data_IF_463672255594
#
_entry.id   IF_463672255594
#
_cell.length_a   1.000
_cell.length_b   1.000
_cell.length_c   1.000
_cell.angle_alpha   90.00
_cell.angle_beta   90.00
_cell.angle_gamma   90.00
#
_symmetry.space_group_name_H-M   'P 1'
#
loop_
_entity.id
_entity.type
_entity.pdbx_description
1 polymer ?
#
# COMPACT_ATOMS: atom_id res chain seq x y z
N UNK A 1 25.69 9.81 20.11
CA UNK A 1 25.68 11.10 21.53
C UNK A 1 25.11 12.08 20.60
N UNK A 2 23.62 11.52 21.09
CA UNK A 2 22.05 12.03 20.22
C UNK A 2 21.60 13.27 21.27
N UNK A 3 21.43 14.44 21.33
CA UNK A 3 21.36 15.14 22.40
C UNK A 3 19.35 15.07 22.41
N UNK A 4 18.90 14.60 23.08
CA UNK A 4 17.11 15.02 23.21
C UNK A 4 17.16 16.67 23.92
N UNK A 5 16.32 17.05 23.28
CA UNK A 5 15.78 18.60 23.65
C UNK A 5 14.09 18.17 24.17
N UNK A 6 14.11 18.69 25.42
CA UNK A 6 12.64 19.01 25.67
C UNK A 6 11.16 17.88 25.96
N UNK A 7 11.45 17.54 27.00
CA UNK A 7 10.19 16.69 27.43
C UNK A 7 10.02 17.29 28.49
N UNK A 8 8.90 17.61 29.80
CA UNK A 8 8.13 18.51 30.78
C UNK A 8 8.37 17.02 31.91
N UNK A 9 8.87 17.63 33.39
CA UNK A 9 9.20 17.01 34.40
C UNK A 9 8.14 16.05 34.56
N UNK A 10 7.15 15.79 34.24
CA UNK A 10 5.66 15.27 34.82
C UNK A 10 6.17 13.90 33.92
N UNK A 11 7.00 13.27 33.33
CA UNK A 11 6.69 12.69 31.93
C UNK A 11 7.73 11.32 32.91
N UNK A 12 8.56 11.72 33.35
CA UNK A 12 9.79 10.73 34.47
C UNK A 12 9.62 9.40 34.96
N UNK A 13 8.50 8.97 35.46
CA UNK A 13 8.62 8.24 36.50
C UNK A 13 7.44 6.58 36.27
N UNK A 14 6.27 6.80 35.44
CA UNK A 14 5.59 5.36 34.41
C UNK A 14 6.05 5.55 32.93
N UNK A 15 6.22 6.13 32.27
CA UNK A 15 6.71 6.36 31.08
C UNK A 15 8.43 5.67 30.71
N UNK A 16 9.21 5.71 31.40
CA UNK A 16 10.50 5.00 31.72
C UNK A 16 10.11 3.53 31.71
N UNK A 17 9.79 3.14 32.73
CA UNK A 17 9.43 1.73 33.24
C UNK A 17 9.26 0.86 31.67
N UNK A 18 8.38 0.93 30.95
CA UNK A 18 7.37 0.79 29.97
C UNK A 18 8.08 1.29 28.98
N UNK A 19 9.14 2.01 28.65
CA UNK A 19 10.59 2.57 27.58
C UNK A 19 11.38 1.35 27.97
N UNK A 20 11.62 1.24 28.99
CA UNK A 20 12.64 0.42 29.43
C UNK A 20 12.42 -0.99 28.98
N UNK A 21 11.10 -1.43 29.19
CA UNK A 21 10.20 -3.13 28.93
C UNK A 21 10.34 -3.16 27.23
N UNK A 22 9.62 -1.87 26.38
CA UNK A 22 9.88 -2.26 24.93
C UNK A 22 11.28 -2.14 24.56
N UNK A 23 12.18 -1.05 24.68
CA UNK A 23 13.59 -1.32 24.22
C UNK A 23 14.53 -2.59 24.82
N UNK A 24 14.10 -3.56 25.86
CA UNK A 24 14.65 -4.66 26.27
C UNK A 24 14.29 -5.47 25.07
N UNK A 25 12.66 -5.64 25.04
CA UNK A 25 11.90 -6.42 23.92
C UNK A 25 13.12 -5.92 22.12
N UNK A 26 13.12 -4.88 21.92
CA UNK A 26 13.67 -4.52 20.43
C UNK A 26 15.22 -5.13 20.61
N UNK A 27 15.84 -4.69 21.64
CA UNK A 27 17.10 -5.65 21.65
C UNK A 27 17.63 -6.67 21.42
N UNK A 28 16.65 -7.62 21.65
CA UNK A 28 16.42 -8.97 21.45
C UNK A 28 16.46 -9.28 20.12
N UNK A 29 15.76 -8.56 19.63
CA UNK A 29 15.13 -8.78 18.14
C UNK A 29 16.54 -8.13 17.40
N UNK A 30 17.35 -6.88 17.51
CA UNK A 30 18.37 -6.69 16.96
C UNK A 30 19.51 -7.35 16.26
N UNK A 31 19.30 -8.66 15.95
CA UNK A 31 20.05 -9.78 14.60
C UNK A 31 19.98 -8.15 13.53
N UNK A 32 20.81 -8.03 13.24
CA UNK A 32 21.45 -7.51 11.90
C UNK A 32 20.04 -8.09 11.12
N UNK A 33 19.46 -7.60 10.43
CA UNK A 33 19.19 -7.96 8.43
C UNK A 33 19.89 -7.71 7.71
N UNK A 34 21.27 -8.53 7.72
CA UNK A 34 22.19 -8.70 7.11
C UNK A 34 22.34 -10.33 6.49
N UNK A 35 20.89 -11.08 5.84
CA UNK A 35 20.96 -11.63 4.69
C UNK A 35 21.59 -10.87 4.04
N UNK A 36 23.15 -10.09 3.44
CA UNK A 36 23.53 -9.50 2.35
C UNK A 36 22.62 -10.56 1.43
N UNK A 37 21.44 -10.18 0.79
CA UNK A 37 20.55 -10.22 -0.39
C UNK A 37 21.46 -9.74 -1.52
N UNK A 38 22.42 -10.60 -2.30
CA UNK A 38 23.05 -10.13 -3.31
C UNK A 38 22.42 -9.58 -4.29
N UNK A 39 22.78 -8.03 -3.52
CA UNK A 39 22.27 -6.47 -4.62
C UNK A 39 22.78 -6.53 -5.64
N UNK A 40 22.11 -6.61 -6.78
CA UNK A 40 22.31 -6.43 -8.16
C UNK A 40 22.84 -4.60 -8.60
N UNK A 41 24.06 -4.26 -9.14
CA UNK A 41 24.17 -2.53 -8.65
C UNK A 41 22.84 -2.11 -9.20
N UNK A 42 22.74 -0.94 -8.54
CA UNK A 42 21.80 -0.16 -8.79
C UNK A 42 21.95 0.30 -10.20
N UNK A 43 20.53 0.21 -10.70
CA UNK A 43 20.43 0.79 -12.30
C UNK A 43 21.19 2.30 -12.17
N UNK A 44 20.98 3.03 -11.61
CA UNK A 44 21.67 4.54 -11.65
C UNK A 44 23.13 4.86 -11.32
N UNK A 45 23.79 3.78 -10.59
CA UNK A 45 25.16 4.12 -11.10
C UNK A 45 25.60 3.89 -11.68
N UNK A 46 25.22 3.33 -13.20
CA UNK A 46 25.60 3.50 -14.21
C UNK A 46 25.67 4.77 -15.16
N UNK A 47 27.01 5.62 -15.23
CA UNK A 47 26.47 6.52 -16.32
C UNK A 47 26.33 6.43 -17.65
N UNK A 48 26.26 5.69 -18.14
CA UNK A 48 25.77 5.24 -19.86
C UNK A 48 24.47 5.51 -19.47
N UNK A 49 23.52 4.93 -18.52
CA UNK A 49 22.37 4.53 -18.17
C UNK A 49 21.67 5.97 -17.95
N UNK A 50 22.50 6.88 -17.16
CA UNK A 50 22.27 7.99 -16.99
C UNK A 50 22.23 9.41 -18.09
N UNK A 51 23.02 8.48 -18.94
CA UNK A 51 23.06 9.77 -20.21
C UNK A 51 21.72 9.14 -21.42
N UNK A 52 21.27 8.07 -21.21
CA UNK A 52 20.09 7.30 -21.74
C UNK A 52 19.16 7.77 -21.45
N UNK A 53 19.07 7.73 -19.90
CA UNK A 53 17.52 8.31 -18.95
C UNK A 53 17.23 9.79 -19.59
N UNK A 54 18.71 10.59 -19.36
CA UNK A 54 18.39 12.32 -19.87
C UNK A 54 18.16 12.21 -21.17
N UNK A 55 18.42 12.09 -21.86
CA UNK A 55 18.52 11.67 -23.96
C UNK A 55 16.85 11.70 -23.73
N UNK A 56 16.87 10.45 -22.94
CA UNK A 56 14.71 10.37 -23.29
C UNK A 56 13.99 11.39 -22.28
N UNK A 57 14.86 11.80 -21.59
CA UNK A 57 13.64 12.81 -20.74
C UNK A 57 13.52 14.41 -21.32
N UNK A 58 14.30 14.39 -22.22
CA UNK A 58 14.36 15.58 -22.96
C UNK A 58 13.41 16.03 -24.09
N UNK A 59 13.36 14.60 -24.68
CA UNK A 59 12.49 14.13 -26.00
C UNK A 59 10.96 13.65 -25.31
N UNK A 60 11.02 13.16 -24.25
CA UNK A 60 9.74 13.29 -23.54
C UNK A 60 8.96 14.69 -22.97
N UNK A 61 10.09 15.68 -22.93
CA UNK A 61 9.44 16.87 -22.98
C UNK A 61 9.06 17.71 -23.94
N UNK A 62 9.90 17.10 -24.76
CA UNK A 62 9.30 17.70 -25.96
C UNK A 62 8.42 17.31 -27.08
N UNK A 63 8.13 16.02 -26.63
CA UNK A 63 7.00 15.28 -27.60
C UNK A 63 5.70 14.39 -26.69
N UNK A 64 6.34 14.63 -25.72
CA UNK A 64 4.85 14.12 -24.77
C UNK A 64 5.38 12.56 -24.00
N UNK A 65 6.01 11.69 -25.31
CA UNK A 65 6.57 10.53 -25.06
C UNK A 65 7.51 10.05 -25.86
N UNK A 66 8.38 9.37 -25.23
CA UNK A 66 9.79 9.32 -26.06
C UNK A 66 10.50 7.41 -25.47
N UNK A 67 10.13 6.30 -26.29
CA UNK A 67 10.66 5.05 -26.25
C UNK A 67 12.14 4.87 -25.60
N UNK A 68 12.23 4.39 -24.82
CA UNK A 68 13.62 4.19 -24.42
C UNK A 68 14.00 2.32 -23.84
N UNK A 69 14.66 1.75 -24.10
CA UNK A 69 15.07 0.31 -24.15
C UNK A 69 15.95 0.15 -23.45
N UNK A 70 16.27 -0.55 -22.02
CA UNK A 70 18.10 -0.84 -21.54
C UNK A 70 17.69 -1.94 -21.53
N UNK A 71 18.90 -2.38 -22.58
CA UNK A 71 18.42 -4.15 -22.61
C UNK A 71 19.81 -4.59 -21.05
N UNK A 72 19.49 -5.95 -21.17
CA UNK A 72 19.76 -6.65 -20.00
C UNK A 72 21.42 -6.56 -20.06
N UNK A 73 22.08 -7.09 -20.51
CA UNK A 73 23.56 -6.63 -20.80
C UNK A 73 23.91 -5.24 -19.43
N UNK A 74 23.39 -3.60 -19.40
CA UNK A 74 22.82 -2.47 -19.40
C UNK A 74 22.42 -2.49 -17.67
N UNK A 75 21.30 -2.84 -17.73
CA UNK A 75 20.50 -3.00 -16.43
C UNK A 75 20.64 -4.02 -15.21
N UNK A 76 21.17 -4.83 -15.90
CA UNK A 76 21.65 -6.40 -15.15
C UNK A 76 21.04 -6.94 -13.82
N UNK A 77 19.88 -6.88 -14.10
CA UNK A 77 18.50 -7.20 -12.79
C UNK A 77 18.54 -8.46 -13.52
N UNK A 78 18.42 -9.61 -12.63
CA UNK A 78 18.43 -11.51 -12.50
C UNK A 78 17.11 -11.36 -12.87
N UNK A 79 16.97 -12.43 -14.02
CA UNK A 79 15.40 -13.12 -14.43
C UNK A 79 15.04 -13.88 -12.91
N UNK A 80 15.98 -14.28 -11.96
CA UNK A 80 15.59 -15.00 -10.64
C UNK A 80 14.97 -14.15 -9.23
N UNK A 81 14.61 -12.27 -9.59
CA UNK A 81 14.26 -11.77 -9.02
C UNK A 81 12.72 -11.15 -9.31
N UNK A 82 12.17 -12.37 -10.78
CA UNK A 82 11.45 -12.37 -11.32
C UNK A 82 10.11 -13.91 -10.92
N UNK A 83 8.98 -13.48 -10.36
CA UNK A 83 8.60 -14.38 -10.00
C UNK A 83 7.97 -15.46 -11.35
N UNK A 84 8.92 -16.96 -11.06
CA UNK A 84 8.29 -17.78 -11.31
C UNK A 84 7.46 -18.24 -12.39
N UNK A 85 5.88 -18.07 -11.67
CA UNK A 85 4.96 -18.85 -12.10
C UNK A 85 4.46 -17.16 -13.43
N UNK A 86 4.86 -16.18 -12.83
CA UNK A 86 4.51 -15.26 -14.04
C UNK A 86 5.67 -15.14 -15.16
N UNK A 87 6.75 -15.62 -15.28
CA UNK A 87 7.50 -16.20 -16.17
C UNK A 87 7.30 -17.23 -16.39
N UNK A 88 7.13 -18.15 -16.39
CA UNK A 88 5.99 -19.73 -16.92
C UNK A 88 4.38 -18.91 -17.58
N UNK A 89 3.94 -18.61 -17.03
CA UNK A 89 2.73 -17.92 -17.82
C UNK A 89 3.38 -16.81 -19.34
N UNK A 90 4.57 -15.74 -19.01
CA UNK A 90 4.34 -15.16 -20.05
C UNK A 90 5.26 -16.45 -21.09
N UNK A 91 6.01 -17.00 -20.79
CA UNK A 91 6.79 -17.98 -21.99
C UNK A 91 5.30 -18.88 -22.99
N UNK A 92 4.48 -19.27 -21.99
CA UNK A 92 3.25 -19.50 -22.86
C UNK A 92 2.96 -18.85 -23.88
N UNK A 93 2.31 -17.06 -23.73
CA UNK A 93 2.38 -16.69 -24.43
C UNK A 93 3.52 -16.40 -25.45
N UNK A 94 4.56 -16.18 -25.36
CA UNK A 94 5.40 -15.84 -26.24
C UNK A 94 5.62 -17.42 -27.71
N UNK A 95 5.38 -18.25 -26.85
CA UNK A 95 5.55 -19.58 -27.54
C UNK A 95 4.14 -19.58 -28.14
N UNK A 96 3.11 -19.17 -28.11
CA UNK A 96 1.90 -18.75 -28.47
C UNK A 96 1.94 -17.93 -29.99
N UNK A 97 2.93 -16.99 -29.92
CA UNK A 97 3.29 -16.22 -31.06
C UNK A 97 3.07 -14.55 -30.41
N UNK A 98 2.40 -14.41 -29.34
CA UNK A 98 1.97 -13.06 -28.66
C UNK A 98 3.11 -12.68 -27.98
N UNK A 99 3.11 -11.11 -27.72
CA UNK A 99 3.93 -10.09 -27.01
C UNK A 99 3.70 -10.08 -25.66
N UNK A 100 4.50 -10.20 -24.98
CA UNK A 100 4.41 -10.23 -22.76
C UNK A 100 5.37 -9.15 -22.62
N UNK A 101 5.00 -8.63 -21.17
CA UNK A 101 5.67 -7.46 -20.39
C UNK A 101 5.07 -7.82 -19.38
N UNK A 102 5.91 -7.54 -18.28
CA UNK A 102 6.06 -7.71 -16.98
C UNK A 102 5.79 -5.90 -16.85
N UNK A 103 4.73 -5.53 -16.03
CA UNK A 103 4.45 -3.75 -15.83
C UNK A 103 4.55 -3.34 -14.45
N UNK A 104 4.19 -2.33 -14.22
CA UNK A 104 3.75 -1.71 -13.31
C UNK A 104 4.57 -1.14 -11.75
N UNK A 105 4.09 -1.99 -10.37
CA UNK A 105 4.73 -1.80 -9.32
C UNK A 105 6.44 -2.58 -9.21
N UNK A 106 5.39 -4.13 -9.64
CA UNK A 106 7.07 -5.11 -10.16
C UNK A 106 8.15 -4.92 -10.57
N UNK A 107 8.20 -4.14 -11.71
CA UNK A 107 9.45 -3.13 -12.65
C UNK A 107 9.74 -2.44 -12.05
N UNK A 108 9.07 -1.24 -11.46
CA UNK A 108 9.39 -0.59 -10.16
C UNK A 108 10.43 -0.30 -9.36
N UNK A 109 9.88 -2.06 -8.15
CA UNK A 109 10.62 -1.80 -7.40
C UNK A 109 11.73 -3.04 -7.68
N UNK A 110 11.77 -3.40 -8.84
CA UNK A 110 13.16 -4.39 -9.49
C UNK A 110 13.91 -2.82 -9.65
N UNK A 111 13.45 -2.44 -10.62
CA UNK A 111 14.82 -0.99 -10.94
C UNK A 111 14.96 -0.59 -9.52
N UNK A 112 14.20 -0.01 -8.21
CA UNK A 112 14.49 0.03 -6.94
C UNK A 112 15.33 -0.49 -6.50
N UNK A 113 15.52 -1.99 -6.79
CA UNK A 113 16.51 -3.06 -6.29
C UNK A 113 15.67 -3.10 -4.88
N UNK A 114 14.54 -3.77 -4.75
CA UNK A 114 13.68 -3.83 -3.99
C UNK A 114 12.30 -5.16 -4.36
N UNK A 115 12.71 -5.94 -3.63
CA UNK A 115 11.88 -7.54 -3.71
C UNK A 115 10.20 -6.77 -3.93
N UNK A 116 9.62 -7.32 -5.58
CA UNK A 116 8.17 -7.49 -5.41
C UNK A 116 7.64 -8.80 -5.37
N UNK A 117 6.71 -8.56 -5.16
CA UNK A 117 5.74 -10.00 -4.95
C UNK A 117 4.63 -10.48 -6.01
N UNK A 118 4.07 -8.81 -6.04
CA UNK A 118 3.04 -9.01 -7.38
C UNK A 118 3.19 -8.67 -8.84
N UNK A 119 3.29 -9.33 -9.83
CA UNK A 119 3.68 -9.63 -10.90
C UNK A 119 2.87 -9.68 -11.97
N UNK A 120 2.33 -8.21 -12.51
CA UNK A 120 1.41 -8.00 -13.14
C UNK A 120 1.79 -8.43 -14.72
N UNK A 121 1.65 -9.33 -15.65
CA UNK A 121 1.40 -9.58 -17.14
C UNK A 121 0.66 -8.46 -17.61
N UNK A 122 1.27 -8.20 -19.16
CA UNK A 122 0.17 -7.61 -19.86
C UNK A 122 0.68 -7.93 -21.53
N UNK A 123 -0.52 -8.74 -22.28
CA UNK A 123 0.04 -8.74 -23.30
C UNK A 123 -1.08 -8.74 -24.61
N UNK A 124 -0.92 -8.63 -25.95
CA UNK A 124 -1.69 -8.26 -26.95
C UNK A 124 -2.23 -9.78 -27.27
N UNK A 125 -2.16 -10.45 -26.31
CA UNK A 125 -3.57 -11.85 -26.56
C UNK A 125 -4.38 -11.06 -26.26
N UNK A 126 -5.75 -11.28 -27.28
CA UNK A 126 -7.04 -11.19 -26.82
C UNK A 126 -7.37 -12.20 -25.65
N UNK A 127 -8.61 -11.67 -24.98
CA UNK A 127 -9.58 -12.49 -24.09
C UNK A 127 -9.64 -13.93 -24.40
N UNK A 128 -10.13 -14.04 -25.34
CA UNK A 128 -10.44 -15.48 -26.12
C UNK A 128 -9.22 -16.30 -26.52
N UNK A 129 -8.07 -15.82 -26.69
CA UNK A 129 -6.57 -16.35 -27.10
C UNK A 129 -6.09 -16.60 -25.85
N UNK A 130 -6.31 -15.77 -24.74
CA UNK A 130 -5.88 -16.37 -23.52
C UNK A 130 -6.45 -17.62 -22.61
N UNK A 131 -8.04 -17.54 -22.91
CA UNK A 131 -9.02 -18.54 -22.24
C UNK A 131 -8.08 -20.00 -23.57
N UNK A 132 -7.90 -19.69 -24.84
CA UNK A 132 -7.46 -20.99 -25.28
C UNK A 132 -5.95 -21.44 -25.00
N UNK A 133 -5.30 -20.59 -24.65
CA UNK A 133 -4.25 -21.06 -23.75
C UNK A 133 -4.30 -21.81 -22.39
N UNK A 134 -4.86 -21.13 -21.62
CA UNK A 134 -4.76 -21.41 -20.08
C UNK A 134 -5.96 -21.86 -19.98
N UNK A 135 -7.18 -22.11 -20.40
CA UNK A 135 -8.49 -22.82 -19.89
C UNK A 135 -9.06 -22.53 -18.78
N UNK A 136 -9.27 -23.87 -18.13
CA UNK A 136 -9.73 -23.36 -16.47
C UNK A 136 -9.13 -22.83 -15.22
N UNK A 137 -7.35 -22.55 -15.66
CA UNK A 137 -6.40 -21.97 -15.05
C UNK A 137 -6.58 -20.82 -14.88
N UNK A 138 -7.31 -20.10 -16.15
CA UNK A 138 -7.90 -18.51 -16.15
C UNK A 138 -8.96 -18.36 -15.90
N UNK A 139 -9.48 -17.26 -14.97
CA UNK A 139 -10.04 -16.69 -14.83
C UNK A 139 -10.46 -15.36 -15.30
N UNK A 140 -11.86 -14.63 -15.14
CA UNK A 140 -11.23 -12.61 -15.13
C UNK A 140 -12.47 -12.26 -15.03
N UNK A 141 -12.16 -11.35 -14.11
CA UNK A 141 -13.23 -10.10 -13.03
C UNK A 141 -13.17 -9.08 -13.74
N UNK A 142 -14.58 -8.17 -13.89
CA UNK A 142 -14.67 -6.93 -14.49
C UNK A 142 -14.25 -5.80 -13.57
N UNK A 143 -13.68 -5.17 -14.25
CA UNK A 143 -12.85 -4.27 -13.56
C UNK A 143 -13.29 -2.47 -14.55
N UNK A 144 -14.61 -1.91 -14.42
CA UNK A 144 -15.12 -0.96 -15.14
C UNK A 144 -15.42 -1.74 -16.71
N UNK A 145 -14.92 -0.72 -17.64
CA UNK A 145 -14.78 -1.23 -18.93
C UNK A 145 -13.82 -2.26 -19.15
N UNK A 146 -12.84 -2.80 -18.65
CA UNK A 146 -12.26 -3.88 -18.98
C UNK A 146 -12.29 -5.37 -18.39
N UNK A 147 -11.51 -6.33 -18.89
CA UNK A 147 -11.80 -7.83 -17.78
C UNK A 147 -10.17 -7.77 -17.63
N UNK A 148 -9.72 -8.15 -16.47
CA UNK A 148 -8.17 -8.74 -16.13
C UNK A 148 -8.44 -10.06 -15.60
N UNK A 149 -7.45 -11.21 -16.35
CA UNK A 149 -7.52 -12.03 -16.21
C UNK A 149 -6.65 -12.61 -14.75
N UNK A 150 -6.96 -13.58 -13.95
CA UNK A 150 -6.06 -14.32 -12.99
C UNK A 150 -5.64 -15.40 -13.25
N UNK A 151 -4.83 -16.00 -13.30
CA UNK A 151 -4.00 -17.10 -13.49
C UNK A 151 -3.96 -17.70 -11.57
N UNK A 152 -4.69 -18.73 -11.76
CA UNK A 152 -4.24 -19.62 -10.81
C UNK A 152 -3.70 -20.65 -10.39
N UNK A 153 -2.26 -20.20 -9.70
CA UNK A 153 -1.08 -21.47 -9.19
C UNK A 153 -1.70 -22.05 -7.86
N UNK A 154 -1.03 -22.85 -7.72
CA UNK A 154 -1.40 -23.83 -6.32
C UNK A 154 -1.10 -22.71 -5.33
N UNK A 155 -0.37 -22.02 -5.28
CA UNK A 155 0.34 -21.01 -3.61
C UNK A 155 0.20 -19.61 -4.12
N UNK A 156 -0.39 -19.32 -5.56
CA UNK A 156 -0.26 -18.00 -5.75
C UNK A 156 -1.29 -17.22 -7.13
N UNK A 157 -1.70 -15.87 -7.48
CA UNK A 157 -2.53 -16.15 -8.36
C UNK A 157 -1.58 -14.51 -9.04
N UNK A 158 -1.66 -14.99 -10.44
CA UNK A 158 -0.68 -14.01 -10.99
C UNK A 158 -1.66 -13.29 -12.10
N UNK A 159 -1.94 -11.63 -12.43
CA UNK A 159 -2.45 -11.06 -13.20
C UNK A 159 -2.13 -11.35 -14.35
N UNK A 160 -2.96 -11.41 -15.19
CA UNK A 160 -2.85 -10.90 -16.45
C UNK A 160 -3.59 -10.30 -17.34
N UNK A 161 -3.05 -9.25 -18.04
CA UNK A 161 -3.88 -8.23 -19.02
C UNK A 161 -4.23 -8.05 -19.86
N UNK A 162 -5.16 -7.96 -21.06
CA UNK A 162 -4.87 -7.67 -22.68
C UNK A 162 -4.86 -6.37 -22.12
N UNK A 163 -3.54 -5.87 -22.96
CA UNK A 163 -2.99 -4.35 -23.85
C UNK A 163 -3.97 -3.82 -23.83
N UNK A 164 -4.12 -2.32 -23.38
CA UNK A 164 -5.11 -1.50 -23.53
C UNK A 164 -4.98 -0.45 -24.55
N UNK A 165 -6.18 0.32 -24.86
CA UNK A 165 -6.33 1.26 -25.68
C UNK A 165 -5.67 2.90 -24.77
N UNK A 166 -5.40 3.83 -25.62
CA UNK A 166 -5.38 5.18 -24.86
C UNK A 166 -6.61 5.52 -24.27
N UNK A 167 -7.09 6.21 -23.21
CA UNK A 167 -8.07 6.64 -22.45
C UNK A 167 -8.50 7.47 -23.46
N UNK A 168 -9.68 7.03 -23.86
CA UNK A 168 -10.61 8.03 -24.59
C UNK A 168 -10.74 9.85 -24.51
N UNK A 169 -10.09 9.84 -23.03
CA UNK A 169 -10.67 11.34 -22.74
C UNK A 169 -9.59 11.70 -22.71
N UNK A 170 -8.00 11.26 -23.14
CA UNK A 170 -7.07 11.99 -23.85
C UNK A 170 -6.93 12.21 -25.04
N UNK A 171 -8.25 12.00 -25.81
CA UNK A 171 -8.44 12.24 -27.08
C UNK A 171 -7.64 13.59 -27.83
N UNK A 172 -7.02 14.04 -28.30
CA UNK A 172 -6.35 15.34 -28.89
C UNK A 172 -5.78 16.57 -27.99
N UNK A 173 -5.06 15.57 -26.40
CA UNK A 173 -4.84 16.23 -26.03
C UNK A 173 -3.21 16.59 -25.98
N UNK A 174 -2.00 17.56 -25.96
CA UNK A 174 -0.60 17.59 -26.31
C UNK A 174 0.31 16.63 -26.13
N UNK A 175 0.60 16.08 -26.75
CA UNK A 175 1.58 14.57 -26.55
C UNK A 175 1.43 13.35 -26.56
N UNK A 176 -0.35 13.03 -26.71
CA UNK A 176 -0.96 12.15 -26.93
C UNK A 176 -1.06 11.75 -28.54
N UNK A 177 -0.63 10.50 -28.66
CA UNK A 177 -0.77 10.00 -30.33
C UNK A 177 -2.36 10.05 -30.90
N UNK A 178 -2.22 9.83 -32.03
CA UNK A 178 -3.50 9.84 -32.75
C UNK A 178 -4.04 8.28 -32.22
N UNK A 179 -5.28 7.65 -31.84
CA UNK A 179 -5.70 6.56 -31.58
C UNK A 179 -7.60 6.40 -31.88
N UNK A 180 -7.59 4.86 -31.93
CA UNK A 180 -9.16 4.72 -32.45
C UNK A 180 -9.80 4.72 -30.91
N UNK A 181 -10.60 6.08 -30.67
CA UNK A 181 -11.52 6.55 -29.71
C UNK A 181 -12.28 5.25 -29.34
N UNK A 182 -12.80 4.20 -30.00
CA UNK A 182 -13.98 3.19 -29.63
C UNK A 182 -12.94 2.09 -29.71
N UNK A 183 -11.92 1.80 -29.48
CA UNK A 183 -11.31 0.64 -29.62
C UNK A 183 -10.96 0.82 -27.84
N UNK A 184 -11.26 -0.70 -27.38
CA UNK A 184 -10.81 -0.64 -25.86
C UNK A 184 -9.29 -1.46 -25.81
N UNK A 185 -8.56 -2.11 -26.51
CA UNK A 185 -7.64 -2.45 -26.51
C UNK A 185 -6.60 -2.48 -27.69
N UNK A 186 -5.29 -2.91 -27.58
CA UNK A 186 -4.22 -2.10 -28.26
C UNK A 186 -2.73 -3.12 -28.25
N UNK A 187 -2.26 -3.61 -29.94
CA UNK A 187 -0.99 -4.59 -29.40
C UNK A 187 0.00 -3.62 -29.76
N UNK A 188 -0.20 -2.39 -28.94
CA UNK A 188 0.74 -1.38 -28.59
C UNK A 188 1.09 -1.16 -27.55
N UNK A 189 2.06 -1.27 -27.06
CA UNK A 189 2.16 -1.06 -25.78
C UNK A 189 2.50 0.24 -24.98
N UNK A 190 2.91 1.76 -25.90
CA UNK A 190 3.08 2.60 -25.95
C UNK A 190 1.34 2.71 -25.39
N UNK A 191 -0.04 2.80 -26.26
CA UNK A 191 -0.61 2.51 -25.91
C UNK A 191 -1.38 2.29 -24.80
N UNK A 192 -1.00 1.35 -24.35
CA UNK A 192 -1.28 0.49 -22.94
C UNK A 192 -0.78 1.96 -21.61
N UNK A 193 0.51 2.26 -21.77
CA UNK A 193 1.09 2.82 -21.25
C UNK A 193 0.40 4.83 -20.66
N UNK A 194 -0.31 4.50 -21.16
CA UNK A 194 -1.40 5.98 -21.24
C UNK A 194 -2.14 5.59 -20.29
N UNK A 195 -2.76 4.60 -20.18
CA UNK A 195 -4.11 3.83 -18.85
C UNK A 195 -3.18 4.19 -17.66
N UNK A 196 -1.78 4.02 -17.43
CA UNK A 196 -0.93 3.94 -16.19
C UNK A 196 -1.34 5.50 -15.27
N UNK A 197 -1.51 5.19 -13.87
CA UNK A 197 -1.43 6.24 -13.25
C UNK A 197 -0.45 7.22 -13.57
N UNK A 198 0.74 6.71 -13.12
CA UNK A 198 2.23 7.79 -12.77
C UNK A 198 3.48 7.18 -14.15
N UNK A 199 4.18 8.18 -13.81
CA UNK A 199 5.10 7.74 -14.93
C UNK A 199 6.43 6.41 -14.16
N UNK A 200 6.39 6.77 -12.67
CA UNK A 200 7.11 5.51 -12.41
C UNK A 200 6.36 4.07 -12.30
N UNK A 201 5.50 4.15 -12.69
CA UNK A 201 4.82 2.89 -13.06
C UNK A 201 4.20 2.20 -14.30
N UNK A 202 4.38 3.40 -14.96
CA UNK A 202 4.72 3.15 -16.73
C UNK A 202 5.90 2.58 -17.20
N UNK A 203 6.50 1.34 -16.13
CA UNK A 203 7.76 0.60 -16.79
C UNK A 203 7.44 -0.47 -17.25
N UNK A 204 7.88 -1.28 -18.12
CA UNK A 204 7.74 -2.59 -18.62
C UNK A 204 9.10 -3.30 -18.40
N UNK A 205 9.02 -4.44 -18.53
CA UNK A 205 9.95 -5.68 -18.70
C UNK A 205 9.42 -6.62 -19.58
N UNK A 206 10.64 -6.18 -20.79
CA UNK A 206 10.13 -7.04 -22.28
C UNK A 206 10.28 -8.82 -22.31
N UNK A 207 9.32 -9.34 -21.31
CA UNK A 207 10.25 -10.90 -21.55
C UNK A 207 10.64 -11.11 -22.52
N UNK A 208 10.32 -11.14 -23.66
CA UNK A 208 11.06 -11.36 -25.06
C UNK A 208 12.85 -11.30 -25.25
N UNK A 209 12.90 -9.94 -25.11
CA UNK A 209 14.16 -9.36 -25.15
C UNK A 209 14.87 -9.32 -23.81
N UNK A 210 13.99 -9.09 -22.52
CA UNK A 210 14.78 -9.06 -21.06
C UNK A 210 15.34 -7.50 -21.33
N UNK A 211 14.68 -6.65 -21.80
CA UNK A 211 14.80 -5.03 -22.17
C UNK A 211 13.46 -4.67 -20.58
N UNK A 212 14.03 -3.29 -19.92
CA UNK A 212 13.23 -2.47 -19.58
C UNK A 212 13.16 -1.40 -20.51
N UNK A 213 11.50 -1.00 -20.73
CA UNK A 213 10.92 -0.10 -21.71
C UNK A 213 10.54 0.98 -20.75
N UNK A 214 10.25 1.87 -21.22
CA UNK A 214 9.59 3.11 -20.62
C UNK A 214 9.38 4.11 -21.87
N UNK A 215 8.11 4.53 -21.95
CA UNK A 215 7.52 5.79 -22.57
C UNK A 215 7.73 7.00 -22.13
N UNK A 216 7.60 7.39 -20.84
CA UNK A 216 6.82 8.76 -20.24
C UNK A 216 7.96 9.07 -19.13
N UNK A 217 9.39 8.89 -19.18
CA UNK A 217 10.24 9.28 -18.54
C UNK A 217 10.54 8.72 -17.17
N UNK A 218 9.53 7.49 -16.77
CA UNK A 218 9.66 6.64 -15.56
C UNK A 218 10.69 6.53 -14.66
N UNK A 219 11.87 6.39 -15.47
CA UNK A 219 13.12 5.96 -14.84
C UNK A 219 14.09 7.21 -14.63
N UNK A 220 13.48 8.46 -15.19
CA UNK A 220 14.10 9.97 -14.66
C UNK A 220 13.25 10.17 -13.61
N UNK A 221 12.20 10.05 -13.23
CA UNK A 221 11.51 10.18 -12.10
C UNK A 221 11.83 9.24 -11.23
N UNK A 222 12.05 8.07 -11.02
CA UNK A 222 12.46 7.08 -10.49
C UNK A 222 13.69 7.97 -9.39
N UNK A 223 14.62 8.19 -10.47
CA UNK A 223 16.17 8.42 -9.95
C UNK A 223 15.65 10.23 -9.61
N UNK A 224 15.35 10.82 -9.81
CA UNK A 224 15.46 12.36 -9.26
C UNK A 224 14.32 12.70 -8.06
N UNK A 225 13.87 11.44 -8.12
CA UNK A 225 12.55 11.14 -6.90
C UNK A 225 11.42 12.24 -7.31
N UNK A 226 10.95 12.16 -8.06
CA UNK A 226 9.86 12.74 -8.30
C UNK A 226 8.15 11.67 -9.03
N UNK A 227 7.28 12.19 -8.67
CA UNK A 227 5.77 11.44 -8.79
C UNK A 227 5.43 12.31 -9.72
N UNK A 228 4.88 11.70 -10.96
CA UNK A 228 4.68 12.68 -12.05
C UNK A 228 3.82 11.83 -12.32
N UNK A 229 1.93 12.26 -13.35
CA UNK A 229 1.52 11.40 -14.15
C UNK A 229 1.87 11.79 -15.89
N UNK A 230 1.32 10.73 -16.32
CA UNK A 230 1.28 10.62 -18.02
C UNK A 230 0.68 11.67 -18.89
N UNK A 231 -0.41 12.43 -17.98
CA UNK A 231 -0.59 13.34 -19.01
C UNK A 231 -0.99 14.36 -18.22
N UNK A 232 -2.12 15.38 -18.41
CA UNK A 232 -2.56 16.30 -17.77
C UNK A 232 -2.87 15.90 -16.07
N UNK A 233 -2.68 16.49 -14.87
CA UNK A 233 -2.55 15.89 -13.79
C UNK A 233 -4.38 16.05 -13.35
N UNK A 234 -5.10 17.15 -13.58
CA UNK A 234 -6.13 17.06 -13.38
C UNK A 234 -7.19 16.28 -14.51
N UNK A 235 -7.07 16.35 -15.58
CA UNK A 235 -8.07 15.84 -16.00
C UNK A 235 -7.92 13.92 -15.75
N UNK A 236 -6.62 13.91 -15.81
CA UNK A 236 -5.98 12.23 -15.15
C UNK A 236 -6.93 12.16 -13.47
N UNK A 237 -7.14 13.00 -12.72
CA UNK A 237 -7.63 12.66 -11.72
C UNK A 237 -9.15 12.87 -11.28
N UNK A 238 -9.87 13.45 -12.71
CA UNK A 238 -11.19 13.70 -12.55
C UNK A 238 -11.87 12.78 -13.42
N UNK A 239 -10.91 11.73 -13.88
CA UNK A 239 -11.31 10.73 -14.70
C UNK A 239 -10.96 9.72 -14.24
N UNK A 240 -10.00 9.16 -13.68
CA UNK A 240 -9.71 8.43 -12.38
C UNK A 240 -9.30 9.10 -11.01
N UNK A 241 -10.34 9.35 -10.04
CA UNK A 241 -10.44 10.00 -8.93
C UNK A 241 -9.38 9.06 -7.92
N UNK A 242 -9.32 7.53 -8.48
CA UNK A 242 -8.02 6.57 -7.73
C UNK A 242 -6.69 6.88 -7.99
N UNK A 243 -6.32 7.57 -8.95
CA UNK A 243 -5.21 7.88 -9.01
C UNK A 243 -4.61 9.10 -8.24
N UNK A 244 -5.24 10.03 -8.00
CA UNK A 244 -4.66 10.76 -6.66
C UNK A 244 -4.66 10.39 -5.39
N UNK A 245 -5.01 9.37 -5.07
CA UNK A 245 -5.62 8.64 -3.64
C UNK A 245 -4.20 8.20 -4.09
N UNK A 246 -3.74 7.05 -5.15
CA UNK A 246 -2.41 6.42 -5.09
C UNK A 246 -1.48 7.39 -5.23
N UNK A 247 -1.26 8.66 -5.83
CA UNK A 247 -0.66 9.43 -6.09
C UNK A 247 0.09 9.68 -4.08
N UNK A 248 -1.17 10.30 -3.48
CA UNK A 248 -0.53 10.57 -1.75
C UNK A 248 -0.46 9.11 -1.45
N UNK A 249 -0.70 7.91 -1.50
CA UNK A 249 0.16 7.03 -0.83
C UNK A 249 1.52 6.66 -1.46
N UNK A 250 1.76 6.90 -2.63
CA UNK A 250 2.96 7.19 -3.14
C UNK A 250 4.03 7.63 -2.61
N UNK A 251 3.92 9.38 -2.70
CA UNK A 251 4.76 10.52 -1.70
C UNK A 251 4.32 9.95 -0.30
N UNK A 252 3.59 9.21 0.46
CA UNK A 252 4.07 8.62 2.05
C UNK A 252 5.09 7.96 1.90
N UNK A 253 4.78 6.60 1.01
CA UNK A 253 5.69 5.72 1.03
C UNK A 253 7.41 5.97 0.63
N UNK A 254 7.19 6.80 -0.39
CA UNK A 254 8.82 6.65 -0.80
C UNK A 254 9.27 8.03 -0.84
N UNK A 255 8.63 9.28 -0.15
CA UNK A 255 8.92 10.53 0.45
C UNK A 255 9.69 11.28 -1.34
N UNK A 256 8.95 11.12 -2.69
CA UNK A 256 9.34 11.44 -3.86
C UNK A 256 8.32 12.84 -3.55
N UNK A 257 8.97 13.94 -4.71
CA UNK A 257 8.36 15.33 -4.58
C UNK A 257 7.17 15.14 -5.89
N UNK A 258 6.00 15.89 -5.75
CA UNK A 258 5.52 15.92 -6.56
C UNK A 258 5.94 16.62 -7.77
N UNK A 259 5.85 16.22 -9.38
CA UNK A 259 6.08 17.60 -10.40
C UNK A 259 4.89 18.61 -10.08
N UNK A 260 5.29 20.20 -10.70
CA UNK A 260 4.56 21.21 -10.07
C UNK A 260 2.97 20.70 -10.78
N UNK A 261 2.61 20.03 -11.94
CA UNK A 261 0.98 19.93 -12.41
C UNK A 261 0.46 19.24 -11.18
N UNK A 262 1.27 17.63 -10.43
CA UNK A 262 0.67 16.78 -9.38
C UNK A 262 0.45 17.83 -8.59
N UNK A 263 1.64 18.59 -8.01
CA UNK A 263 1.27 19.64 -6.98
C UNK A 263 0.28 20.68 -6.43
N UNK A 264 0.21 21.03 -7.66
CA UNK A 264 -1.15 22.06 -7.91
C UNK A 264 -2.27 21.73 -8.15
N UNK A 265 -2.58 20.27 -8.85
CA UNK A 265 -3.64 19.60 -8.94
C UNK A 265 -4.31 18.93 -7.39
N UNK A 266 -3.22 18.79 -7.13
CA UNK A 266 -3.44 18.25 -5.45
C UNK A 266 -3.93 19.28 -4.27
N UNK A 267 -3.05 20.00 -4.37
CA UNK A 267 -2.90 21.13 -3.39
C UNK A 267 -4.54 22.36 -3.83
N UNK A 268 -5.02 22.17 -5.11
CA UNK A 268 -6.50 22.63 -5.27
C UNK A 268 -7.64 21.38 -5.26
N UNK A 269 -7.44 20.11 -5.00
CA UNK A 269 -8.52 19.21 -5.37
C UNK A 269 -8.83 17.80 -4.73
N UNK A 270 -7.19 17.98 -3.88
CA UNK A 270 -7.28 16.28 -3.67
C UNK A 270 -8.62 15.96 -2.66
N UNK A 271 -9.08 16.86 -2.05
CA UNK A 271 -10.60 16.20 -1.00
C UNK A 271 -11.68 15.87 -1.53
N UNK A 272 -11.93 16.49 -3.26
CA UNK A 272 -12.25 16.63 -4.23
C UNK A 272 -12.06 14.88 -5.02
N UNK A 273 -11.06 14.98 -5.11
CA UNK A 273 -10.75 14.13 -5.73
C UNK A 273 -11.02 12.42 -5.31
N UNK A 274 -11.07 12.71 -4.10
CA UNK A 274 -11.15 11.46 -3.02
C UNK A 274 -12.20 11.23 -2.72
N UNK A 275 -13.58 11.87 -2.41
CA UNK A 275 -14.87 11.91 -2.46
C UNK A 275 -15.38 11.80 -3.85
N UNK A 276 -14.83 11.65 -5.08
CA UNK A 276 -15.36 11.21 -5.98
C UNK A 276 -15.23 10.25 -6.41
N UNK A 277 -14.46 9.01 -5.60
CA UNK A 277 -13.83 7.76 -5.47
C UNK A 277 -15.51 6.80 -4.73
N UNK A 278 -15.48 5.65 -5.82
CA UNK A 278 -16.48 5.01 -5.44
C UNK A 278 -16.02 4.21 -3.91
N UNK A 279 -17.12 4.26 -3.09
CA UNK A 279 -17.00 3.89 -1.61
C UNK A 279 -15.86 2.54 -1.54
N UNK A 280 -15.91 1.05 -2.35
CA UNK A 280 -15.27 0.18 -2.69
C UNK A 280 -14.05 0.42 -3.25
N UNK A 281 -13.85 1.66 -4.27
CA UNK A 281 -12.64 1.93 -3.98
C UNK A 281 -11.50 2.58 -3.00
N UNK A 282 -12.40 2.95 -2.54
CA UNK A 282 -11.66 3.40 -1.15
C UNK A 282 -11.43 2.44 0.16
N UNK A 283 -12.21 1.61 -0.18
CA UNK A 283 -11.81 0.12 0.90
C UNK A 283 -10.53 -0.51 0.78
N UNK A 284 -10.33 -0.65 -0.96
CA UNK A 284 -9.06 -1.04 -1.38
C UNK A 284 -7.98 -0.25 -1.40
N UNK A 285 -7.86 1.13 -1.14
CA UNK A 285 -6.86 1.81 -1.09
C UNK A 285 -6.33 2.10 0.25
N UNK A 286 -7.87 2.72 1.14
CA UNK A 286 -6.78 3.42 2.99
C UNK A 286 -5.82 2.48 3.50
N UNK A 287 -6.48 1.40 4.09
CA UNK A 287 -5.91 0.19 4.57
C UNK A 287 -4.29 0.00 4.32
N UNK A 288 -4.22 0.29 3.00
CA UNK A 288 -2.69 0.38 2.41
C UNK A 288 -2.01 1.82 3.02
N UNK A 289 -2.34 2.68 3.13
CA UNK A 289 -1.75 3.92 3.57
C UNK A 289 -1.15 3.86 5.10
N UNK A 290 -2.19 2.93 5.75
CA UNK A 290 -1.49 2.48 7.41
C UNK A 290 -0.62 0.88 7.77
N UNK A 291 -0.87 -0.02 6.37
CA UNK A 291 -0.46 -1.50 7.17
C UNK A 291 0.99 -1.82 6.52
N UNK A 292 1.55 -1.02 6.15
CA UNK A 292 2.91 -0.50 4.77
C UNK A 292 4.07 -0.16 5.63
N UNK A 293 4.06 0.33 7.13
CA UNK A 293 5.39 0.68 7.87
C UNK A 293 5.58 2.38 7.54
N UNK A 294 4.86 2.65 6.65
CA UNK A 294 4.66 4.62 6.42
C UNK A 294 3.15 4.96 7.32
N UNK A 295 2.40 4.39 8.17
CA UNK A 295 1.41 5.06 8.92
C UNK A 295 1.44 6.75 9.52
N UNK A 296 2.28 7.03 10.02
CA UNK A 296 2.57 8.37 10.46
C UNK A 296 2.72 9.04 9.00
N UNK A 297 3.85 9.08 8.02
CA UNK A 297 3.71 9.31 7.42
C UNK A 297 2.83 9.94 5.86
N UNK A 298 1.50 8.83 5.90
CA UNK A 298 0.26 8.52 5.54
C UNK A 298 -0.48 9.85 5.98
N UNK A 299 -0.37 9.76 7.25
CA UNK A 299 -1.81 10.60 8.22
C UNK A 299 -0.90 12.11 8.13
N UNK A 300 0.49 12.41 7.77
CA UNK A 300 1.22 13.95 7.82
C UNK A 300 0.31 14.29 6.26
N UNK A 301 0.48 13.38 4.83
CA UNK A 301 0.34 13.93 3.62
C UNK A 301 -1.38 13.97 3.51
N UNK A 302 -1.85 12.61 4.34
CA UNK A 302 -3.41 13.21 4.09
C UNK A 302 -4.02 14.52 4.91
N UNK A 303 -3.30 14.82 5.73
CA UNK A 303 -4.28 15.82 6.67
C UNK A 303 -3.16 17.16 5.87
N UNK A 304 -2.21 17.27 5.42
CA UNK A 304 -1.37 18.14 4.10
C UNK A 304 -2.55 18.37 3.22
N UNK A 305 -2.90 17.66 2.77
CA UNK A 305 -3.81 17.74 1.54
C UNK A 305 -5.47 17.89 1.66
N UNK A 306 -5.48 17.99 3.01
CA UNK A 306 -6.93 17.81 3.28
C UNK A 306 -8.11 16.77 3.20
N UNK A 307 -7.68 16.01 2.91
CA UNK A 307 -8.13 14.37 2.91
C UNK A 307 -8.54 13.60 3.73
N UNK A 308 -7.66 13.80 4.68
CA UNK A 308 -7.96 12.88 6.30
C UNK A 308 -9.51 12.65 6.52
N UNK A 309 -9.86 14.21 7.16
CA UNK A 309 -11.40 14.81 7.89
C UNK A 309 -12.24 14.40 6.66
N UNK A 310 -11.86 14.43 5.33
CA UNK A 310 -13.53 14.31 4.60
C UNK A 310 -13.56 12.80 4.41
N UNK A 311 -12.35 11.97 4.76
CA UNK A 311 -12.67 10.28 4.19
C UNK A 311 -12.91 10.04 5.47
N UNK A 312 -12.60 9.98 6.36
CA UNK A 312 -13.14 9.91 7.99
C UNK A 312 -13.48 10.68 9.03
N UNK A 313 -14.72 11.23 7.83
CA UNK A 313 -15.79 12.23 8.10
C UNK A 313 -16.29 11.71 9.64
N UNK A 314 -16.75 10.99 10.42
CA UNK A 314 -17.25 10.63 11.81
C UNK A 314 -16.58 11.09 12.73
N UNK A 315 -15.15 11.36 11.98
CA UNK A 315 -14.29 12.30 13.46
C UNK A 315 -13.87 13.36 13.02
N UNK A 316 -14.47 13.84 12.15
CA UNK A 316 -13.99 15.61 11.49
C UNK A 316 -14.33 16.72 12.71
N UNK A 317 -15.65 16.25 14.02
CA UNK A 317 -15.09 17.40 15.12
C UNK A 317 -14.17 17.06 16.03
N UNK A 318 -13.61 15.40 16.25
CA UNK A 318 -12.33 15.56 17.07
C UNK A 318 -10.91 15.92 16.13
N UNK A 319 -10.94 15.65 14.92
CA UNK A 319 -9.93 15.74 14.08
C UNK A 319 -9.39 17.69 15.00
N UNK A 320 -9.98 18.19 15.14
CA UNK A 320 -9.66 19.74 15.50
C UNK A 320 -8.42 20.10 17.21
N UNK A 321 -8.70 18.64 17.51
CA UNK A 321 -8.05 18.54 18.52
C UNK A 321 -6.72 18.13 18.23
N UNK A 322 -5.95 18.68 19.42
CA UNK A 322 -4.42 18.34 19.93
C UNK A 322 -4.60 16.72 20.31
N UNK A 323 -5.40 16.57 21.45
CA UNK A 323 -5.42 15.37 21.71
C UNK A 323 -6.08 14.33 20.98
N UNK A 324 -6.61 14.46 20.19
CA UNK A 324 -6.72 13.11 18.58
C UNK A 324 -5.67 13.47 17.83
N UNK A 325 -5.33 14.09 17.46
CA UNK A 325 -3.89 14.38 16.87
C UNK A 325 -2.94 13.14 17.68
N UNK A 326 -2.76 13.77 18.66
CA UNK A 326 -1.21 13.16 19.69
C UNK A 326 -1.74 11.33 19.73
N UNK A 327 -2.92 11.26 19.82
CA UNK A 327 -3.47 9.86 19.87
C UNK A 327 -3.24 8.45 18.27
N UNK A 328 -3.56 9.58 17.04
CA UNK A 328 -3.42 9.30 15.94
C UNK A 328 -1.83 8.81 16.04
N UNK A 329 -0.93 9.73 16.14
CA UNK A 329 0.72 9.80 15.70
C UNK A 329 1.16 8.31 16.48
N UNK A 330 0.64 8.47 17.68
CA UNK A 330 1.08 7.50 18.58
C UNK A 330 0.62 6.40 17.98
N UNK A 331 -0.46 6.09 17.98
CA UNK A 331 -1.37 4.39 16.93
C UNK A 331 -0.47 4.60 15.91
N UNK A 332 -0.09 5.32 14.84
CA UNK A 332 0.88 4.52 13.53
C UNK A 332 1.94 4.58 14.09
N UNK A 333 2.64 5.02 14.62
CA UNK A 333 4.29 4.88 15.03
C UNK A 333 4.25 3.79 16.01
N UNK A 334 3.03 3.38 16.50
CA UNK A 334 3.22 1.81 17.08
C UNK A 334 2.67 0.99 15.94
N UNK A 335 1.89 1.34 15.03
CA UNK A 335 1.54 -0.12 13.53
C UNK A 335 2.99 0.38 12.89
N UNK A 336 4.01 1.50 13.13
CA UNK A 336 4.65 1.10 11.72
C UNK A 336 5.96 0.45 12.41
N UNK A 337 6.11 0.20 13.98
CA UNK A 337 6.89 -0.64 14.39
C UNK A 337 6.74 -1.67 14.52
N UNK A 338 5.57 -2.06 14.51
CA UNK A 338 5.24 -3.63 14.41
C UNK A 338 5.34 -4.31 12.92
N UNK A 339 5.07 -3.59 11.89
CA UNK A 339 5.24 -3.31 10.55
C UNK A 339 6.95 -4.01 10.50
N UNK A 340 7.65 -3.08 10.81
CA UNK A 340 8.85 -3.82 10.81
C UNK A 340 9.64 -4.60 11.54
N UNK A 341 8.58 -5.35 12.75
CA UNK A 341 9.14 -6.09 13.54
C UNK A 341 8.67 -7.37 12.81
N UNK A 342 8.14 -7.37 11.43
CA UNK A 342 7.78 -8.54 10.75
C UNK A 342 6.08 -9.12 11.06
N UNK A 343 5.60 -8.05 11.41
CA UNK A 343 4.15 -8.38 11.53
C UNK A 343 3.07 -7.82 10.67
N UNK A 344 2.45 -8.46 9.97
CA UNK A 344 1.23 -8.20 8.72
C UNK A 344 0.18 -7.59 9.49
N UNK A 345 -0.36 -6.64 9.40
CA UNK A 345 -2.07 -5.66 9.74
C UNK A 345 -2.67 -6.16 9.31
N UNK A 346 -3.82 -6.68 9.62
CA UNK A 346 -5.05 -6.63 9.09
C UNK A 346 -5.39 -5.20 8.99
N UNK A 347 -6.20 -5.30 7.75
CA UNK A 347 -6.69 -4.39 6.94
C UNK A 347 -8.04 -3.67 7.79
N UNK A 348 -8.75 -4.22 8.72
CA UNK A 348 -9.20 -3.51 9.87
C UNK A 348 -8.84 -2.80 11.13
N UNK A 349 -7.67 -3.08 11.40
CA UNK A 349 -7.32 -2.44 12.44
C UNK A 349 -7.03 -0.94 12.20
N UNK A 350 -6.24 -0.27 11.02
CA UNK A 350 -6.22 1.39 10.86
C UNK A 350 -7.51 1.67 11.54
N UNK A 351 -8.49 1.59 10.25
CA UNK A 351 -9.84 2.01 10.72
C UNK A 351 -10.63 1.73 11.95
N UNK A 352 -10.66 0.34 12.65
CA UNK A 352 -10.74 0.76 14.22
C UNK A 352 -9.89 1.65 15.16
N UNK A 353 -8.88 1.41 14.80
CA UNK A 353 -7.91 2.92 15.98
C UNK A 353 -8.67 3.84 15.21
N UNK A 354 -8.63 4.35 14.10
CA UNK A 354 -9.29 6.04 13.60
C UNK A 354 -10.25 6.20 14.32
N UNK A 355 -11.28 5.07 14.69
CA UNK A 355 -12.70 5.46 14.43
C UNK A 355 -12.93 5.15 15.91
N UNK A 356 -12.35 4.46 16.68
CA UNK A 356 -12.41 4.22 18.37
C UNK A 356 -12.73 5.81 18.79
N UNK A 357 -12.36 6.75 19.18
CA UNK A 357 -12.42 7.83 19.66
C UNK A 357 -14.00 8.59 19.54
N UNK A 358 -14.31 8.33 18.14
CA UNK A 358 -15.94 8.52 17.83
C UNK A 358 -16.71 7.27 18.77
N UNK A 359 -16.16 5.76 19.01
CA UNK A 359 -17.20 5.14 18.73
C UNK A 359 -17.17 4.93 20.53
N UNK A 360 -15.85 5.64 21.39
CA UNK A 360 -16.08 5.66 22.70
C UNK A 360 -16.66 6.99 23.43
N UNK A 361 -16.67 7.73 22.81
CA UNK A 361 -17.93 8.76 23.28
C UNK A 361 -19.45 7.91 23.67
N UNK A 362 -19.56 7.86 25.12
CA UNK A 362 -20.77 7.67 25.54
C UNK A 362 -22.13 8.80 25.29
N UNK A 363 -23.03 7.36 24.73
CA UNK A 363 -24.19 8.26 24.10
C UNK A 363 -25.40 7.57 25.07
N UNK A 364 -25.98 8.30 25.59
CA UNK A 364 -27.29 7.65 26.81
C UNK A 364 -27.88 6.83 26.14
N UNK A 365 -27.93 5.55 26.87
CA UNK A 365 -28.24 4.26 26.75
C UNK A 365 -28.04 3.38 25.41
N UNK A 366 -27.15 3.86 24.48
CA UNK A 366 -26.54 2.59 23.81
C UNK A 366 -25.81 1.68 24.02
N UNK A 367 -25.66 0.70 23.59
CA UNK A 367 -24.28 0.04 24.03
C UNK A 367 -23.02 0.25 23.15
N UNK A 368 -21.71 -0.68 23.34
CA UNK A 368 -20.13 -0.21 22.85
C UNK A 368 -21.01 -0.53 21.31
N UNK A 369 -21.66 -1.59 21.04
CA UNK A 369 -21.95 -2.25 19.86
C UNK A 369 -23.14 -1.08 18.78
N UNK A 370 -23.87 -0.57 19.67
CA UNK A 370 -24.45 0.03 18.95
C UNK A 370 -24.15 1.69 18.30
N UNK A 371 -23.31 1.96 19.11
CA UNK A 371 -22.09 3.08 19.08
C UNK A 371 -21.37 3.10 18.11
N UNK A 372 -20.52 1.96 17.73
CA UNK A 372 -19.83 1.80 17.05
C UNK A 372 -20.76 0.92 15.56
N UNK A 373 -21.55 0.38 15.49
CA UNK A 373 -22.59 0.39 13.92
C UNK A 373 -23.18 1.94 13.48
N UNK A 374 -23.53 2.51 14.57
CA UNK A 374 -23.68 3.83 13.94
C UNK A 374 -22.35 5.27 13.46
N UNK A 375 -21.61 4.79 13.76
CA UNK A 375 -19.97 5.25 13.45
C UNK A 375 -19.99 4.76 12.25
N UNK A 376 -19.86 3.64 11.93
CA UNK A 376 -20.07 2.70 10.53
C UNK A 376 -20.85 2.76 9.67
N UNK A 377 -21.94 2.72 10.07
CA UNK A 377 -22.67 3.41 9.11
C UNK A 377 -22.79 4.77 8.57
N UNK A 378 -22.34 5.55 9.44
CA UNK A 378 -22.11 6.98 8.52
C UNK A 378 -20.54 6.88 7.47
N UNK A 379 -19.48 5.83 8.32
CA UNK A 379 -18.50 5.79 7.55
C UNK A 379 -18.56 5.11 6.13
N UNK A 380 -19.80 4.04 6.02
CA UNK A 380 -19.78 3.72 4.46
C UNK A 380 -20.05 4.56 3.51
N UNK A 381 -20.61 5.99 3.57
CA UNK A 381 -20.70 6.95 2.68
C UNK A 381 -19.49 7.14 2.09
N UNK A 382 -17.52 6.76 2.74
CA UNK A 382 -17.00 7.41 1.49
C UNK A 382 -16.09 6.12 1.67
N UNK A 383 -16.21 5.34 2.60
CA UNK A 383 -15.66 4.09 2.61
C UNK A 383 -16.42 2.44 2.71
N UNK A 384 -16.72 1.43 1.64
CA UNK A 384 -17.42 0.70 1.62
C UNK A 384 -16.77 -0.35 2.88
N UNK A 385 -17.72 -0.72 3.56
CA UNK A 385 -17.86 -1.54 4.94
C UNK A 385 -18.33 -3.07 4.98
N UNK A 386 -18.51 -4.11 4.80
CA UNK A 386 -18.71 -5.82 4.42
C UNK A 386 -19.18 -5.50 5.77
N UNK A 387 -20.70 -6.47 6.21
CA UNK A 387 -21.44 -6.79 6.84
C UNK A 387 -20.16 -7.20 8.13
N UNK A 388 -19.28 -8.36 7.30
CA UNK A 388 -17.90 -9.08 8.48
C UNK A 388 -16.82 -8.20 8.62
N UNK A 389 -16.65 -6.90 8.10
CA UNK A 389 -15.64 -5.97 8.46
C UNK A 389 -16.33 -5.37 9.38
N UNK A 390 -17.54 -5.22 10.00
CA UNK A 390 -18.44 -4.25 10.51
C UNK A 390 -17.98 -5.05 12.11
N UNK A 391 -18.55 -6.45 11.55
CA UNK A 391 -18.31 -7.47 12.99
C UNK A 391 -17.60 -7.88 13.48
N UNK A 392 -16.29 -7.89 12.75
CA UNK A 392 -14.78 -7.84 13.08
C UNK A 392 -14.12 -6.73 14.18
N UNK A 393 -14.86 -5.33 13.48
CA UNK A 393 -14.22 -4.49 14.20
C UNK A 393 -15.20 -4.25 15.56
N UNK A 394 -16.58 -4.50 15.62
CA UNK A 394 -17.20 -4.41 16.95
C UNK A 394 -16.78 -5.59 17.67
N UNK A 395 -15.85 -6.48 17.46
CA UNK A 395 -15.05 -7.69 18.32
C UNK A 395 -14.36 -7.43 18.91
N UNK A 396 -13.41 -6.18 18.36
CA UNK A 396 -12.15 -6.14 17.98
C UNK A 396 -12.05 -5.03 19.18
N UNK A 397 -13.34 -4.24 18.99
CA UNK A 397 -13.57 -3.04 20.35
C UNK A 397 -14.49 -3.44 21.81
N UNK A 398 -15.12 -4.58 21.22
CA UNK A 398 -15.70 -5.63 22.92
C UNK A 398 -14.91 -6.25 23.29
N UNK A 399 -14.07 -6.80 22.99
CA UNK A 399 -12.93 -7.74 23.41
C UNK A 399 -11.61 -6.57 24.11
N UNK A 400 -11.31 -5.57 23.33
CA UNK A 400 -10.76 -4.56 23.82
C UNK A 400 -11.09 -3.85 25.12
N UNK A 401 -12.30 -3.76 25.29
CA UNK A 401 -13.28 -3.45 26.56
C UNK A 401 -13.00 -4.28 27.99
N UNK A 402 -13.67 -5.92 27.23
CA UNK A 402 -13.16 -6.96 28.25
C UNK A 402 -11.67 -7.20 29.06
N UNK A 403 -10.50 -6.51 28.24
CA UNK A 403 -9.30 -6.78 27.89
C UNK A 403 -8.82 -5.85 29.37
N UNK A 404 -9.51 -4.50 29.29
CA UNK A 404 -9.19 -3.12 29.87
C UNK A 404 -9.80 -3.61 31.90
N UNK A 405 -10.56 -4.50 31.31
CA UNK A 405 -10.94 -5.11 32.84
C UNK A 405 -9.76 -5.69 33.49
N UNK A 406 -10.40 -5.98 34.77
CA UNK A 406 -9.22 -7.47 34.95
C UNK A 406 -10.08 -8.81 34.93
N UNK A 407 -9.39 -9.58 34.71
CA UNK A 407 -9.70 -10.82 34.04
C UNK A 407 -9.18 -11.96 35.21
N UNK A 408 -9.63 -12.97 35.30
CA UNK A 408 -9.40 -13.88 36.20
C UNK A 408 -8.67 -15.03 35.15
N UNK A 409 -7.67 -16.04 35.81
CA UNK A 409 -6.93 -16.72 34.90
C UNK A 409 -7.93 -17.48 33.79
N UNK A 410 -8.79 -17.90 34.06
CA UNK A 410 -9.79 -18.80 33.47
C UNK A 410 -10.81 -18.07 32.33
N UNK A 411 -10.93 -16.80 32.58
CA UNK A 411 -11.50 -15.81 31.71
C UNK A 411 -10.36 -15.37 30.82
N UNK A 412 -9.30 -15.37 30.89
CA UNK A 412 -8.04 -14.93 30.38
C UNK A 412 -7.89 -15.94 29.63
N UNK A 413 -7.75 -17.13 29.84
CA UNK A 413 -7.87 -18.41 28.91
C UNK A 413 -8.43 -18.32 27.54
N UNK A 414 -10.16 -17.83 27.60
CA UNK A 414 -11.32 -18.31 26.97
C UNK A 414 -10.97 -16.62 26.14
N UNK A 415 -10.65 -15.38 25.98
CA UNK A 415 -10.13 -14.36 25.92
C UNK A 415 -9.03 -14.36 24.52
N UNK A 416 -7.74 -15.07 24.97
CA UNK A 416 -7.02 -15.39 24.28
C UNK A 416 -7.50 -16.08 23.06
N UNK A 417 -8.12 -17.01 23.22
CA UNK A 417 -8.97 -18.23 22.43
C UNK A 417 -9.85 -17.39 21.30
N UNK A 418 -9.96 -16.10 21.57
CA UNK A 418 -10.81 -15.32 20.50
C UNK A 418 -10.49 -15.06 19.18
N UNK A 419 -11.26 -15.17 17.94
CA UNK A 419 -10.53 -14.70 16.66
C UNK A 419 -9.70 -13.09 16.57
N UNK A 420 -10.32 -12.74 17.04
CA UNK A 420 -9.90 -10.85 17.67
C UNK A 420 -9.08 -10.71 18.56
N UNK A 421 -8.23 -11.50 18.64
CA UNK A 421 -7.45 -11.43 20.16
C UNK A 421 -6.21 -10.92 19.93
N UNK A 422 -5.52 -10.78 18.95
CA UNK A 422 -4.52 -9.56 18.52
C UNK A 422 -4.40 -8.77 18.41
N UNK A 423 -5.57 -8.32 17.12
CA UNK A 423 -6.56 -6.89 16.73
C UNK A 423 -6.82 -6.00 18.15
N UNK A 424 -7.17 -6.77 19.37
CA UNK A 424 -8.03 -6.26 20.50
C UNK A 424 -6.98 -5.99 21.43
N UNK A 425 -5.80 -6.82 21.19
CA UNK A 425 -4.86 -6.61 22.30
C UNK A 425 -3.70 -5.50 21.41
N UNK A 426 -3.76 -5.43 20.41
CA UNK A 426 -3.38 -4.30 19.65
C UNK A 426 -3.87 -2.90 19.75
N UNK A 427 -5.09 -3.18 19.86
CA UNK A 427 -6.00 -1.66 19.80
C UNK A 427 -5.77 -1.44 21.81
N UNK A 428 -5.83 -1.89 22.59
CA UNK A 428 -5.52 -2.04 24.13
C UNK A 428 -4.16 -1.19 23.98
N UNK A 429 -2.72 -1.81 23.59
CA UNK A 429 -1.58 -1.29 23.96
C UNK A 429 -1.70 0.10 23.12
N UNK A 430 -2.14 0.67 22.21
CA UNK A 430 -2.02 1.85 21.60
C UNK A 430 -3.14 2.51 22.55
N UNK A 431 -4.23 1.82 23.09
CA UNK A 431 -4.70 3.22 24.34
C UNK A 431 -3.96 3.28 25.23
N UNK A 432 -3.33 2.70 25.91
CA UNK A 432 -2.54 2.21 27.20
C UNK A 432 -1.48 3.56 26.51
N UNK A 433 -0.68 3.32 25.88
CA UNK A 433 -0.01 4.70 25.36
C UNK A 433 -0.61 6.06 25.83
N UNK A 434 -1.83 5.97 25.58
CA UNK A 434 -2.42 7.50 25.97
C UNK A 434 -3.21 7.62 27.38
N UNK A 435 -3.78 6.55 28.04
CA UNK A 435 -4.41 6.17 29.12
C UNK A 435 -3.83 5.51 30.31
N UNK A 436 -3.03 5.92 31.05
CA UNK A 436 -2.22 5.52 32.01
C UNK A 436 -2.77 4.56 32.78
N UNK A 437 -4.82 4.26 33.05
CA UNK A 437 -5.52 3.71 33.40
C UNK A 437 -5.44 2.42 33.21
N UNK A 438 -4.66 1.98 31.84
CA UNK A 438 -4.93 0.76 31.20
C UNK A 438 -3.32 -0.08 31.21
N UNK A 439 -2.62 0.60 32.03
CA UNK A 439 -0.70 0.34 32.30
C UNK A 439 -0.99 -1.17 32.91
N UNK A 440 -1.57 -1.31 33.84
CA UNK A 440 -1.89 -2.52 34.65
C UNK A 440 -2.18 -3.78 33.45
N UNK A 441 -3.80 -3.69 32.77
CA UNK A 441 -4.19 -4.44 31.41
C UNK A 441 -3.44 -4.69 30.89
N UNK A 442 -2.62 -3.80 30.49
CA UNK A 442 -1.92 -4.10 29.06
C UNK A 442 -0.36 -4.80 29.70
N UNK A 443 0.27 -4.64 31.01
CA UNK A 443 1.18 -5.59 31.22
C UNK A 443 0.62 -6.76 31.48
N UNK A 444 -0.24 -7.23 32.22
CA UNK A 444 -1.13 -8.11 31.95
C UNK A 444 -1.26 -9.00 30.93
N UNK A 445 -2.07 -8.38 29.78
CA UNK A 445 -2.07 -8.89 28.47
C UNK A 445 -0.57 -9.63 27.72
N UNK A 446 0.39 -8.65 27.97
CA UNK A 446 2.07 -8.64 27.42
C UNK A 446 2.10 -9.71 27.83
N UNK A 447 2.76 -9.99 29.21
CA UNK A 447 2.96 -10.99 30.02
C UNK A 447 2.56 -12.72 29.51
N UNK A 448 0.50 -12.81 29.47
CA UNK A 448 0.44 -13.90 28.49
C UNK A 448 0.70 -14.42 27.42
N UNK A 449 0.98 -13.04 26.29
CA UNK A 449 0.91 -13.53 24.97
C UNK A 449 2.31 -14.18 24.73
N UNK A 450 2.92 -13.29 25.17
CA UNK A 450 4.72 -14.07 25.27
C UNK A 450 5.11 -15.02 26.00
N UNK A 451 4.10 -15.23 27.16
CA UNK A 451 3.98 -16.67 27.45
C UNK A 451 3.76 -17.93 26.57
N UNK A 452 2.44 -17.14 25.65
CA UNK A 452 1.55 -18.51 24.75
C UNK A 452 2.67 -18.59 23.50
N UNK A 453 3.03 -17.73 23.01
CA UNK A 453 4.55 -17.64 22.02
C UNK A 453 5.29 -19.03 22.38
N UNK A 454 5.85 -19.95 20.99
CA UNK A 454 6.51 -20.87 21.30
C UNK A 454 7.77 -20.30 21.39
N UNK A 455 8.54 -20.86 22.24
CA UNK A 455 9.63 -20.62 22.28
C UNK A 455 10.88 -20.90 20.89
N UNK A 456 11.40 -19.91 20.56
CA UNK A 456 12.21 -19.59 19.34
C UNK A 456 13.10 -19.94 19.57
N UNK A 457 13.51 -20.59 20.50
CA UNK A 457 15.25 -21.38 20.80
C UNK A 457 15.87 -22.75 19.69
N UNK A 458 14.51 -23.11 19.30
CA UNK A 458 14.41 -24.46 18.18
C UNK A 458 14.73 -24.62 17.09
N UNK A 459 14.01 -23.25 16.21
CA UNK A 459 13.74 -22.93 14.90
C UNK A 459 14.73 -22.10 13.84
N UNK A 460 16.04 -22.60 14.05
CA UNK A 460 17.21 -22.30 12.90
C UNK A 460 16.70 -23.26 11.87
N UNK A 461 16.10 -22.76 10.44
CA UNK A 461 15.99 -23.89 9.15
C UNK A 461 14.40 -24.08 9.13
N UNK A 462 14.01 -22.92 7.91
CA UNK A 462 12.37 -22.99 7.59
C UNK A 462 11.57 -22.16 8.14
N UNK A 463 12.08 -20.92 7.71
CA UNK A 463 11.03 -19.90 7.18
C UNK A 463 11.47 -19.18 6.26
N UNK A 464 11.53 -19.22 5.04
CA UNK A 464 11.62 -18.30 3.99
C UNK A 464 9.87 -17.80 4.14
N UNK A 465 10.41 -16.19 4.40
CA UNK A 465 9.01 -15.44 4.26
C UNK A 465 8.45 -16.24 2.93
N UNK A 466 7.53 -16.53 3.25
CA UNK A 466 6.27 -16.37 2.23
C UNK A 466 5.53 -15.34 2.33
N UNK A 467 6.35 -13.86 1.44
CA UNK A 467 4.52 -12.82 1.33
C UNK A 467 5.32 -12.22 -0.19
#
# INVERSE_FOLDING_TARGET
MIRFFGLSDSLKHGKLRFFVLLTAVSLLFLLPASAETDVYKNLFDNPEVNALIDANHEEVVKNGWAELRIPESVHQIPVEFIDPHAMEAAQVLLDAGYDVCIIGGAVRDLVLNEKSMDFDLTTNATIEEQIALFGDQLTFHPAGKYQFGYLHYPDEIVDLATSVNIPAFLAGMPGVPEFDTEALYSDNFLFDSFERDMTINAIYYDVATHELVTYHGGLYDIREKYLDTIADSDTVYRNDPNAAVRALRFHARFGYRFSGRVEDALRANAADYALLNAPGAMRANMPRFFTAGYAVKSLDVLVEYGVFDKVYFPIAELYQTDEYMAYLRTSFAWMDEWYASGYLLENELPMAVILWPAVAQETDGLSLAERAAAVFEAQQKTILLYDDDIQKMIDIYELAEKMAGAAEDEEAAEIMQAPQFENAYELLMIRACSDDSLADAAAFWTERRDAALPDHDGVEEELAPAA
#
